data_IF_012999462990
#
_entry.id   IF_012999462990
#
_cell.length_a   1.000
_cell.length_b   1.000
_cell.length_c   1.000
_cell.angle_alpha   90.00
_cell.angle_beta   90.00
_cell.angle_gamma   90.00
#
_symmetry.space_group_name_H-M   'P 1'
#
loop_
_entity.id
_entity.type
_entity.pdbx_description
1 polymer ?
#
# COMPACT_ATOMS: atom_id res chain seq x y z
N UNK A 1 4.28 11.65 5.74
CA UNK A 1 3.97 12.71 5.60
C UNK A 1 2.68 12.76 5.49
N UNK A 2 1.70 12.10 6.67
CA UNK A 2 -0.33 11.94 6.36
C UNK A 2 -0.57 12.81 5.53
N UNK A 3 -0.59 14.10 5.74
CA UNK A 3 -1.03 15.01 4.66
C UNK A 3 -0.37 14.99 2.97
N UNK A 4 0.63 14.25 2.56
CA UNK A 4 0.86 13.55 1.59
C UNK A 4 0.07 12.43 1.08
N UNK A 5 0.16 11.37 1.97
CA UNK A 5 -1.15 9.77 1.56
C UNK A 5 -2.27 10.62 1.76
N UNK A 6 -2.93 11.18 2.45
CA UNK A 6 -4.04 12.19 1.96
C UNK A 6 -4.36 12.87 0.76
N UNK A 7 -3.88 13.49 0.64
CA UNK A 7 -3.90 13.85 -0.54
C UNK A 7 -3.92 13.02 -2.38
N UNK A 8 -2.86 12.34 -2.20
CA UNK A 8 -2.67 11.11 -3.46
C UNK A 8 -3.70 9.86 -2.98
N UNK A 9 -5.20 9.82 -3.24
CA UNK A 9 -6.08 8.38 -2.86
C UNK A 9 -5.72 7.08 -3.47
N UNK A 10 -4.72 7.61 -4.65
CA UNK A 10 -4.52 6.35 -5.63
C UNK A 10 -4.05 5.10 -5.21
N UNK A 11 -3.00 4.71 -5.95
CA UNK A 11 -2.04 3.19 -5.86
C UNK A 11 -1.05 3.67 -5.26
N UNK A 12 -0.43 2.73 -4.00
CA UNK A 12 0.71 2.93 -3.23
C UNK A 12 1.98 3.51 -4.44
N UNK A 13 2.38 2.70 -5.61
CA UNK A 13 3.35 3.22 -6.82
C UNK A 13 3.26 4.54 -6.81
N UNK A 14 2.19 5.26 -7.09
CA UNK A 14 2.20 6.26 -7.94
C UNK A 14 2.43 7.25 -6.91
N UNK A 15 2.58 7.18 -5.55
CA UNK A 15 3.02 8.22 -4.41
C UNK A 15 3.95 8.20 -4.62
N UNK A 16 4.45 6.54 -4.40
CA UNK A 16 6.23 6.35 -4.04
C UNK A 16 6.85 7.15 -5.71
N UNK A 17 6.65 6.86 -6.62
CA UNK A 17 7.40 7.45 -7.70
C UNK A 17 6.80 8.82 -7.64
N UNK A 18 6.22 9.33 -7.04
CA UNK A 18 6.51 11.07 -6.90
C UNK A 18 6.68 11.54 -5.78
N UNK A 19 7.29 10.71 -4.83
CA UNK A 19 7.68 11.54 -3.52
C UNK A 19 9.40 10.72 -3.35
N UNK A 20 9.93 9.70 -4.37
CA UNK A 20 10.74 8.76 -3.92
C UNK A 20 11.85 8.53 -5.01
N UNK A 21 13.14 8.29 -4.97
CA UNK A 21 13.63 7.87 -6.42
C UNK A 21 13.28 6.53 -6.59
N UNK A 22 12.53 6.02 -6.40
CA UNK A 22 11.94 4.61 -6.40
C UNK A 22 11.79 4.36 -7.47
N UNK A 23 11.92 3.60 -8.86
CA UNK A 23 11.38 3.01 -10.15
C UNK A 23 10.86 1.74 -9.43
N UNK A 24 9.35 1.93 -9.96
CA UNK A 24 8.32 0.62 -10.43
C UNK A 24 8.42 0.22 -11.79
N UNK A 25 8.66 -1.09 -11.81
CA UNK A 25 8.76 -1.72 -13.05
C UNK A 25 7.34 -2.18 -13.16
N UNK A 26 6.35 -1.63 -14.03
CA UNK A 26 4.42 -1.54 -14.34
C UNK A 26 4.62 -2.27 -15.60
N UNK A 27 4.05 -3.62 -15.60
CA UNK A 27 3.36 -3.90 -17.30
C UNK A 27 2.10 -3.20 -17.81
N UNK A 28 2.12 -2.20 -17.05
CA UNK A 28 0.31 -1.54 -17.27
C UNK A 28 -0.65 -1.53 -15.65
N UNK A 29 -1.68 -0.41 -16.07
CA UNK A 29 -2.77 -0.72 -14.61
C UNK A 29 -3.07 -2.05 -14.52
N UNK A 30 -3.59 -1.99 -13.31
CA UNK A 30 -3.82 -3.86 -12.89
C UNK A 30 -3.02 -4.90 -13.18
N UNK A 31 -1.55 -4.53 -13.23
CA UNK A 31 -0.69 -5.77 -13.60
C UNK A 31 0.17 -5.69 -12.78
N UNK A 32 1.26 -6.69 -12.57
CA UNK A 32 2.14 -6.49 -11.52
C UNK A 32 3.02 -5.55 -11.69
N UNK A 33 3.02 -4.78 -10.47
CA UNK A 33 3.97 -3.44 -9.77
C UNK A 33 5.17 -3.88 -9.01
N UNK A 34 6.40 -4.10 -9.52
CA UNK A 34 7.54 -4.11 -8.43
C UNK A 34 8.83 -3.26 -8.49
N UNK A 35 9.13 -2.63 -7.04
CA UNK A 35 9.88 -1.78 -7.11
C UNK A 35 11.31 -2.01 -7.00
N UNK A 36 12.04 -1.39 -7.39
CA UNK A 36 13.17 -1.37 -7.95
C UNK A 36 14.14 -0.28 -7.24
N UNK A 37 15.38 -0.22 -6.40
CA UNK A 37 16.31 0.55 -5.96
C UNK A 37 17.22 0.44 -6.53
N UNK A 38 17.64 2.20 -7.27
CA UNK A 38 18.75 1.42 -8.53
C UNK A 38 19.19 0.75 -8.69
N UNK A 39 18.25 0.08 -9.37
CA UNK A 39 18.64 -0.60 -10.60
C UNK A 39 18.49 -2.18 -10.10
N UNK A 40 18.43 -2.38 -8.91
CA UNK A 40 18.26 -3.37 -8.27
C UNK A 40 17.12 -4.72 -8.71
N UNK A 41 16.92 -5.73 -8.22
CA UNK A 41 15.86 -7.07 -8.78
C UNK A 41 14.55 -6.11 -7.70
N UNK A 42 13.49 -6.94 -8.30
CA UNK A 42 12.50 -6.40 -7.49
C UNK A 42 12.77 -7.49 -6.29
N UNK A 43 13.04 -8.31 -6.18
CA UNK A 43 13.06 -9.40 -5.32
C UNK A 43 14.96 -8.60 -4.04
N UNK A 44 15.43 -7.70 -4.68
CA UNK A 44 16.18 -7.24 -3.58
C UNK A 44 15.54 -5.58 -2.88
N UNK A 45 14.25 -5.86 -2.66
CA UNK A 45 13.20 -4.85 -1.99
C UNK A 45 12.30 -5.35 -0.91
N UNK A 46 12.82 -5.45 0.21
CA UNK A 46 12.04 -6.36 1.23
C UNK A 46 10.61 -5.14 1.63
N UNK A 47 9.41 -5.79 1.67
CA UNK A 47 8.15 -5.03 1.96
C UNK A 47 7.88 -5.40 3.41
N UNK A 48 7.97 -4.54 4.31
CA UNK A 48 7.70 -4.91 5.92
C UNK A 48 6.63 -3.95 6.23
N UNK A 49 6.07 -5.26 6.55
CA UNK A 49 4.14 -4.45 7.16
C UNK A 49 4.04 -5.26 8.56
N UNK A 50 4.54 -3.53 9.24
CA UNK A 50 4.23 -3.59 10.70
C UNK A 50 4.81 -4.07 11.27
N UNK A 51 6.78 -4.40 10.70
CA UNK A 51 7.68 -5.65 11.19
C UNK A 51 7.84 -6.97 10.75
N UNK A 52 6.57 -7.15 9.95
CA UNK A 52 6.29 -8.52 9.18
C UNK A 52 6.83 -8.54 7.51
N UNK A 53 7.77 -9.38 7.46
CA UNK A 53 8.06 -9.04 6.12
C UNK A 53 7.35 -9.88 4.53
N UNK A 54 6.23 -9.00 3.85
CA UNK A 54 5.18 -9.82 3.10
C UNK A 54 5.52 -9.98 1.75
N UNK A 55 6.85 -9.74 1.45
CA UNK A 55 7.40 -10.35 0.45
C UNK A 55 6.83 -12.29 -0.24
N UNK A 56 6.44 -12.03 -1.10
CA UNK A 56 5.91 -13.50 -1.17
C UNK A 56 7.55 -14.67 -1.30
N UNK A 57 7.29 -15.38 -0.69
CA UNK A 57 7.94 -16.83 0.04
C UNK A 57 8.65 -17.25 -1.56
N UNK A 58 7.41 -17.14 -2.58
CA UNK A 58 7.51 -18.11 -3.67
C UNK A 58 8.70 -17.51 -4.79
N UNK A 59 8.50 -16.00 -5.01
CA UNK A 59 9.59 -14.97 -5.51
C UNK A 59 10.51 -14.46 -5.15
N UNK A 60 10.55 -13.90 -3.64
CA UNK A 60 11.13 -12.89 -2.97
C UNK A 60 10.37 -11.39 -3.48
N UNK A 61 9.25 -11.66 -4.14
CA UNK A 61 8.89 -9.96 -4.41
C UNK A 61 7.17 -9.82 -3.68
N UNK A 62 6.93 -8.55 -3.99
CA UNK A 62 5.57 -8.17 -3.98
C UNK A 62 4.74 -7.35 -4.69
N UNK A 63 3.90 -7.39 -4.69
CA UNK A 63 3.01 -6.69 -6.36
C UNK A 63 2.31 -5.46 -5.01
N UNK A 64 2.78 -4.29 -5.36
CA UNK A 64 2.33 -3.24 -5.09
C UNK A 64 1.31 -2.76 -5.55
N UNK A 65 0.24 -3.27 -6.29
CA UNK A 65 -0.99 -3.46 -6.91
C UNK A 65 -2.04 -3.36 -5.75
N UNK A 66 -1.52 -4.43 -5.34
CA UNK A 66 -2.20 -4.94 -4.04
C UNK A 66 -2.30 -3.74 -2.51
N UNK A 67 -1.45 -2.76 -2.53
CA UNK A 67 -1.32 -1.89 -1.47
C UNK A 67 -2.07 -0.59 -1.83
N UNK A 68 -3.20 -0.63 -1.12
CA UNK A 68 -3.10 0.94 -1.29
C UNK A 68 -2.73 2.11 0.09
N UNK A 69 -2.26 3.52 -0.13
CA UNK A 69 -1.56 4.28 -0.41
C UNK A 69 -2.54 4.75 1.29
N UNK A 70 -3.25 4.48 1.33
CA UNK A 70 -4.18 5.16 2.39
C UNK A 70 -4.76 3.97 3.64
N UNK A 71 -4.31 3.07 3.80
CA UNK A 71 -4.38 1.93 4.26
C UNK A 71 -3.32 2.04 5.13
N UNK A 72 -2.44 2.77 5.26
CA UNK A 72 -1.29 2.85 6.08
C UNK A 72 -1.35 4.26 6.43
N UNK A 73 -0.79 4.54 8.01
CA UNK A 73 -0.93 5.63 8.55
C UNK A 73 0.29 6.38 8.69
N UNK A 74 1.74 5.62 8.20
CA UNK A 74 3.33 5.62 7.79
C UNK A 74 3.71 5.22 6.48
N UNK A 75 4.57 5.64 6.00
CA UNK A 75 5.56 4.99 4.98
C UNK A 75 6.67 4.98 5.19
N UNK A 76 7.84 4.39 5.46
CA UNK A 76 9.23 4.75 5.77
C UNK A 76 9.96 4.20 4.43
N UNK A 77 10.91 4.31 3.70
CA UNK A 77 11.94 3.94 2.89
C UNK A 77 13.04 4.32 3.47
N UNK A 78 14.07 2.89 3.32
CA UNK A 78 15.49 2.95 3.68
C UNK A 78 16.17 2.09 2.67
N UNK A 79 17.05 2.85 1.97
CA UNK A 79 17.80 2.94 0.96
C UNK A 79 18.98 2.23 1.24
N UNK A 80 19.18 0.60 0.58
CA UNK A 80 20.22 0.06 1.16
C UNK A 80 19.84 -0.43 2.55
N UNK A 81 21.50 -1.27 2.91
CA UNK A 81 21.64 -2.13 4.52
C UNK A 81 20.80 -2.77 5.17
N UNK A 82 19.03 -2.75 4.70
CA UNK A 82 17.79 -3.69 5.02
C UNK A 82 18.29 -5.10 5.66
N UNK A 83 19.04 -5.88 5.15
CA UNK A 83 19.35 -6.66 5.23
C UNK A 83 20.02 -7.92 6.45
N UNK A 84 20.42 -6.85 7.51
CA UNK A 84 20.78 -7.52 8.97
C UNK A 84 19.46 -7.62 9.18
N UNK A 85 18.26 -6.55 8.99
CA UNK A 85 16.86 -7.33 9.81
C UNK A 85 15.71 -8.20 8.99
N UNK A 86 15.83 -7.42 7.79
CA UNK A 86 14.86 -8.13 6.86
C UNK A 86 15.91 -9.45 6.13
N UNK A 87 16.94 -9.73 5.68
CA UNK A 87 16.93 -10.96 5.16
C UNK A 87 17.78 -10.58 3.84
N UNK A 88 18.49 -11.36 2.71
CA UNK A 88 18.90 -10.90 1.63
C UNK A 88 18.55 -10.69 0.38
N UNK A 89 17.09 -10.66 0.66
CA UNK A 89 15.80 -9.71 -0.13
C UNK A 89 15.84 -8.53 0.00
N UNK A 90 16.48 -7.45 1.11
CA UNK A 90 16.78 -6.40 1.16
C UNK A 90 17.99 -5.59 0.98
N UNK A 91 18.73 -5.99 0.16
CA UNK A 91 20.13 -5.31 -0.33
C UNK A 91 19.83 -4.48 -0.78
N UNK A 92 19.05 -4.13 -1.75
CA UNK A 92 18.31 -2.79 -2.46
C UNK A 92 18.39 -1.92 -1.75
N UNK A 93 17.01 -2.07 -0.80
CA UNK A 93 16.42 -1.25 0.85
C UNK A 93 15.19 -2.22 1.24
N UNK A 94 14.70 -1.00 2.07
CA UNK A 94 13.34 -1.59 2.54
C UNK A 94 12.38 -0.70 2.51
N UNK A 95 10.74 -1.10 2.05
CA UNK A 95 10.01 0.04 2.34
C UNK A 95 8.97 -0.98 3.73
N UNK A 96 8.91 0.22 4.64
CA UNK A 96 7.85 -0.22 5.89
C UNK A 96 6.79 0.39 5.89
N UNK A 97 5.74 -0.74 5.93
CA UNK A 97 4.17 -0.37 5.77
C UNK A 97 4.07 -0.37 7.32
N UNK A 98 3.29 1.13 7.53
CA UNK A 98 2.86 1.45 9.49
C UNK A 98 1.73 1.58 9.32
N UNK A 99 1.21 0.81 10.50
CA UNK A 99 -0.22 1.45 11.04
C UNK A 99 -0.04 1.54 12.40
N UNK A 100 -0.88 3.04 13.05
CA UNK A 100 -0.55 3.71 14.24
C UNK A 100 -1.78 3.17 14.77
N UNK A 101 -1.39 2.51 16.34
CA UNK A 101 -2.54 2.41 17.15
C UNK A 101 -2.88 3.99 17.95
N UNK A 102 -3.97 4.48 17.34
CA UNK A 102 -4.69 5.83 18.33
C UNK A 102 -5.52 4.88 19.38
N UNK A 103 -5.21 5.87 20.79
CA UNK A 103 -6.22 5.29 22.14
C UNK A 103 -7.01 7.02 22.00
N UNK A 104 -7.86 6.72 22.92
CA UNK A 104 -8.71 6.99 23.50
C UNK A 104 -9.31 8.50 22.56
N UNK A 105 -9.36 7.95 21.11
CA UNK A 105 -9.97 8.97 20.19
C UNK A 105 -11.11 8.86 20.19
N UNK A 106 -12.25 8.14 20.51
CA UNK A 106 -13.59 7.63 19.97
C UNK A 106 -13.91 6.97 18.61
N UNK A 107 -14.82 6.96 18.20
CA UNK A 107 -15.13 6.91 16.67
C UNK A 107 -15.03 7.98 15.58
N UNK A 108 -14.29 7.41 14.33
CA UNK A 108 -13.89 7.81 13.44
C UNK A 108 -14.08 7.09 12.10
N UNK A 109 -14.62 8.11 11.03
CA UNK A 109 -15.15 7.30 10.06
C UNK A 109 -14.94 8.00 8.84
N UNK A 110 -14.39 7.47 7.79
CA UNK A 110 -13.92 8.76 6.40
C UNK A 110 -14.09 7.90 5.37
N UNK A 111 -14.97 8.65 4.63
CA UNK A 111 -15.46 7.80 3.23
C UNK A 111 -14.44 8.52 2.04
N UNK A 112 -13.80 7.95 1.05
CA UNK A 112 -13.04 8.89 -0.27
C UNK A 112 -13.62 8.28 -1.35
N UNK A 113 -14.63 8.75 -2.30
CA UNK A 113 -14.68 8.15 -3.62
C UNK A 113 -14.19 9.18 -4.86
N UNK A 114 -13.34 8.69 -6.17
CA UNK A 114 -12.88 9.17 -6.77
C UNK A 114 -13.39 8.47 -8.23
N UNK A 115 -12.89 9.61 -9.05
CA UNK A 115 -13.66 8.97 -10.42
C UNK A 115 -12.25 9.48 -11.68
N UNK A 116 -11.92 9.12 -12.76
CA UNK A 116 -11.29 9.21 -13.57
C UNK A 116 -11.05 8.67 -14.72
N UNK A 117 -10.65 8.81 -15.69
CA UNK A 117 -10.55 7.99 -17.25
C UNK A 117 -10.35 6.78 -17.15
N UNK A 118 -10.91 6.36 -18.52
CA UNK A 118 -10.95 4.82 -18.22
C UNK A 118 -12.36 4.26 -17.58
N UNK A 119 -13.26 5.10 -17.22
CA UNK A 119 -13.87 4.58 -16.14
C UNK A 119 -13.70 3.92 -15.12
N UNK A 120 -12.14 4.70 -14.61
CA UNK A 120 -11.66 4.52 -13.62
C UNK A 120 -12.63 5.01 -11.79
N UNK A 121 -13.57 4.11 -11.26
CA UNK A 121 -14.34 4.51 -10.06
C UNK A 121 -12.83 3.49 -8.78
N UNK A 122 -12.56 4.62 -7.68
CA UNK A 122 -12.03 4.33 -6.19
C UNK A 122 -12.65 4.95 -5.38
N UNK A 123 -13.16 3.80 -4.40
CA UNK A 123 -13.94 3.81 -3.19
C UNK A 123 -13.15 3.38 -2.16
N UNK A 124 -12.90 4.45 -0.94
CA UNK A 124 -12.31 3.68 0.40
C UNK A 124 -13.36 3.87 1.28
N UNK A 125 -13.63 3.30 2.17
CA UNK A 125 -14.03 3.60 3.43
C UNK A 125 -13.54 2.97 4.92
N UNK A 126 -13.54 4.15 5.60
CA UNK A 126 -12.43 3.40 7.34
C UNK A 126 -12.95 3.67 8.23
N UNK A 127 -13.36 2.55 9.21
CA UNK A 127 -13.66 3.04 10.48
C UNK A 127 -12.25 3.04 11.31
N UNK A 128 -12.55 3.70 12.19
CA UNK A 128 -11.07 3.51 13.69
C UNK A 128 -12.32 3.97 14.47
N UNK A 129 -12.17 2.79 15.45
CA UNK A 129 -12.90 3.16 16.90
C UNK A 129 -11.66 2.66 18.33
N UNK A 130 -11.42 3.90 18.88
CA UNK A 130 -10.61 3.60 19.86
C UNK A 130 -11.00 4.15 21.77
N UNK A 131 -10.46 3.47 22.19
CA UNK A 131 -11.20 4.07 24.24
C UNK A 131 -9.29 3.74 24.61
N UNK A 132 -9.69 3.83 26.40
CA UNK A 132 -8.44 4.14 26.68
C UNK A 132 -7.55 3.18 26.44
N UNK A 133 -8.52 1.86 26.14
CA UNK A 133 -7.32 0.03 26.76
C UNK A 133 -7.68 -0.53 24.98
N UNK A 134 -8.73 -0.02 24.12
CA UNK A 134 -9.10 -1.05 22.88
C UNK A 134 -8.55 0.69 21.55
N UNK A 135 -7.98 -0.11 20.89
CA UNK A 135 -8.27 0.51 19.29
C UNK A 135 -8.65 -0.20 18.11
N UNK A 136 -8.89 0.01 17.13
CA UNK A 136 -9.34 -0.86 15.95
C UNK A 136 -9.12 -0.05 14.93
N UNK A 137 -9.14 -0.32 13.81
CA UNK A 137 -9.18 0.32 12.35
C UNK A 137 -9.39 -0.73 11.68
N UNK A 138 -10.47 -0.69 10.66
CA UNK A 138 -10.85 -1.51 9.66
C UNK A 138 -10.67 -0.89 8.23
N UNK A 139 -10.42 -0.95 7.49
CA UNK A 139 -10.57 -0.19 5.95
C UNK A 139 -10.29 -1.61 4.97
N UNK A 140 -11.47 -0.76 4.20
CA UNK A 140 -12.11 -1.67 2.83
C UNK A 140 -11.76 -0.50 2.17
N UNK A 141 -11.26 -0.77 1.23
CA UNK A 141 -10.95 -0.38 -0.84
C UNK A 141 -11.40 -0.99 -1.80
N UNK A 142 -11.81 0.36 -2.92
CA UNK A 142 -11.80 -0.99 -4.52
C UNK A 142 -11.60 0.26 -5.41
N UNK A 143 -10.58 -0.71 -6.20
CA UNK A 143 -10.48 0.38 -7.57
C UNK A 143 -10.82 -0.82 -8.44
N UNK A 144 -11.32 0.18 -9.76
CA UNK A 144 -11.64 -0.88 -11.11
C UNK A 144 -12.03 0.48 -11.97
N UNK A 145 -11.15 -0.24 -13.38
CA UNK A 145 -11.03 0.71 -14.15
C UNK A 145 -11.34 -0.17 -15.78
N UNK A 146 -11.81 0.13 -16.90
CA UNK A 146 -12.07 -0.34 -18.07
C UNK A 146 -10.89 -0.63 -18.58
N UNK A 147 -10.10 0.81 -18.79
CA UNK A 147 -8.49 0.67 -19.02
C UNK A 147 -8.71 0.29 -20.68
N UNK A 148 -9.38 0.99 -20.96
CA UNK A 148 -9.65 0.88 -22.76
C UNK A 148 -9.13 1.75 -23.55
N UNK A 149 -7.49 2.62 -23.25
CA UNK A 149 -7.49 3.52 -23.55
C UNK A 149 -6.79 3.05 -25.45
N UNK A 150 -6.68 4.00 -26.15
CA UNK A 150 -6.57 4.12 -27.70
C UNK A 150 -4.80 3.44 -27.84
N UNK A 151 -4.19 2.70 -27.83
CA UNK A 151 -2.48 2.45 -28.52
C UNK A 151 -2.60 3.82 -29.37
N UNK A 152 -1.24 3.86 -28.88
CA UNK A 152 -0.99 4.93 -29.64
C UNK A 152 0.14 4.74 -31.33
N UNK A 153 -0.24 5.18 -32.24
CA UNK A 153 0.11 4.32 -33.36
C UNK A 153 -0.84 3.28 -33.97
N UNK A 154 -2.13 2.75 -33.89
CA UNK A 154 -2.60 2.11 -34.17
C UNK A 154 -4.21 2.39 -33.71
N UNK A 155 -4.68 1.92 -34.88
CA UNK A 155 -6.51 2.34 -35.04
C UNK A 155 -7.26 1.69 -33.84
N UNK A 156 -6.85 1.08 -33.19
CA UNK A 156 -6.92 -0.03 -31.95
C UNK A 156 -7.49 0.38 -30.42
N UNK A 157 -8.60 0.08 -29.92
CA UNK A 157 -7.99 -0.01 -28.51
C UNK A 157 -7.98 -0.78 -27.67
N UNK A 158 -7.03 -0.63 -26.56
CA UNK A 158 -6.34 -1.73 -25.90
C UNK A 158 -7.69 -2.82 -25.46
N UNK A 159 -7.77 -4.17 -25.87
CA UNK A 159 -9.12 -4.82 -25.24
C UNK A 159 -8.39 -5.71 -24.17
N UNK A 160 -9.72 -6.13 -23.33
CA UNK A 160 -9.45 -7.03 -22.18
C UNK A 160 -8.27 -6.12 -20.91
N UNK A 161 -8.21 -5.27 -21.04
CA UNK A 161 -7.48 -4.54 -19.95
C UNK A 161 -8.35 -3.79 -18.57
N UNK A 162 -9.48 -4.23 -18.68
CA UNK A 162 -10.43 -4.18 -17.19
C UNK A 162 -9.73 -4.91 -16.46
N UNK A 163 -9.67 -4.03 -15.12
CA UNK A 163 -9.57 -4.78 -13.74
C UNK A 163 -10.19 -4.48 -12.84
N UNK A 164 -9.94 -4.66 -11.67
CA UNK A 164 -10.80 -4.73 -10.29
C UNK A 164 -10.10 -4.95 -9.29
N UNK A 165 -9.54 -4.70 -8.18
CA UNK A 165 -9.25 -4.39 -6.89
C UNK A 165 -9.93 -4.68 -5.70
N UNK A 166 -10.27 -5.60 -4.66
CA UNK A 166 -10.67 -5.18 -3.60
C UNK A 166 -9.76 -5.55 -2.25
N UNK A 167 -9.52 -4.49 -1.00
CA UNK A 167 -8.64 -5.10 -0.51
C UNK A 167 -9.20 -4.53 1.20
N UNK A 168 -9.23 -5.25 2.18
CA UNK A 168 -9.95 -5.31 3.46
C UNK A 168 -8.63 -5.06 3.98
N UNK A 169 -8.19 -4.30 5.23
CA UNK A 169 -7.18 -4.30 6.37
C UNK A 169 -8.09 -3.94 7.73
N UNK A 170 -7.46 -4.94 8.26
CA UNK A 170 -7.96 -5.03 9.58
C UNK A 170 -7.05 -4.73 10.57
N UNK A 171 -7.04 -3.59 11.69
CA UNK A 171 -5.93 -3.90 12.86
C UNK A 171 -6.69 -3.98 14.29
N UNK A 172 -6.35 -4.80 15.34
CA UNK A 172 -6.67 -4.64 16.52
C UNK A 172 -5.68 -4.43 17.71
N UNK A 173 -5.92 -3.90 18.63
CA UNK A 173 -5.24 -3.44 19.51
C UNK A 173 -5.49 -3.28 20.84
N UNK A 174 -5.28 -4.15 21.97
CA UNK A 174 -5.43 -4.07 23.41
C UNK A 174 -4.42 -3.80 23.76
N UNK A 175 -4.40 -2.84 24.83
CA UNK A 175 -3.69 -2.06 26.25
C UNK A 175 -3.69 -2.76 27.69
N UNK A 176 -3.35 -3.35 27.93
CA UNK A 176 -3.23 -4.07 29.23
C UNK A 176 -2.80 -3.03 30.87
N UNK A 177 -1.77 -2.43 30.02
CA UNK A 177 -0.75 -1.17 30.95
C UNK A 177 -0.46 -0.42 30.25
N UNK A 178 0.15 0.53 30.73
CA UNK A 178 1.31 1.33 29.92
C UNK A 178 2.35 0.64 29.02
N UNK A 179 2.78 -0.51 29.46
CA UNK A 179 4.41 -0.88 29.39
C UNK A 179 4.09 -2.24 27.88
N UNK A 180 2.13 -3.04 28.71
CA UNK A 180 2.18 -4.28 27.65
C UNK A 180 0.61 -4.16 27.22
N UNK A 181 0.91 -4.44 25.96
CA UNK A 181 0.03 -4.54 24.38
C UNK A 181 -0.23 -5.41 23.63
N UNK A 182 -0.90 -5.73 23.14
CA UNK A 182 -1.07 -6.83 22.40
C UNK A 182 -1.67 -6.35 21.08
N UNK A 183 -1.01 -6.55 19.63
CA UNK A 183 -1.35 -5.98 18.40
C UNK A 183 -1.75 -6.79 17.71
N UNK A 184 -2.49 -7.56 16.72
CA UNK A 184 -3.55 -7.82 15.40
C UNK A 184 -3.01 -6.94 14.29
N UNK A 185 -2.94 -7.82 13.34
CA UNK A 185 -2.96 -7.26 11.60
C UNK A 185 -3.69 -7.99 10.60
#
# INVERSE_FOLDING_TARGET
>A
NDSIINQNPGQLTQLLQAETPIYFKENGKGMVSSPSFRGTLASHTAVVWNGINVNSSMNGQTDFNVFNSNSYDGILIQPGGGSIGYGTGAIGGTIHLLNKFDYNKGLRQSVKLGYGSFETWTGKYQLKYSNKKFSSSVDYSRNQSDNDYKIPNYLTYKRNGKYYFNAINANFGYRFNPKNEVKIY
#
